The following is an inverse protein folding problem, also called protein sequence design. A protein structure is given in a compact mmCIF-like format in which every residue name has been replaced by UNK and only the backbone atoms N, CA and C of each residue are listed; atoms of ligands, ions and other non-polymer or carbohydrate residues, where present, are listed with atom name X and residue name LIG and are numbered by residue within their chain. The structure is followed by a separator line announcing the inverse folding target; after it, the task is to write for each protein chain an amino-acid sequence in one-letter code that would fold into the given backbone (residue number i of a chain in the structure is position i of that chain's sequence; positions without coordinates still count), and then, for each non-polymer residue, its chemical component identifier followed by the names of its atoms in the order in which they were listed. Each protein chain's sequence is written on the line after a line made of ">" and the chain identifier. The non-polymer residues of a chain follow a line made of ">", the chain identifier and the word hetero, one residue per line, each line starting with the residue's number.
data_IF_831373180243
#
_entry.id   IF_831373180243
#
_cell.length_a   1.000
_cell.length_b   1.000
_cell.length_c   1.000
_cell.angle_alpha   90.00
_cell.angle_beta   90.00
_cell.angle_gamma   90.00
#
_symmetry.space_group_name_H-M   'P 1'
#
loop_
_entity.id
_entity.type
_entity.pdbx_description
1 polymer ?
#
# COMPACT_ATOMS: atom_id res chain seq x y z
N UNK A 1 -20.94 -3.48 2.74
CA UNK A 1 -20.00 -3.00 3.28
C UNK A 1 -19.61 -2.19 2.72
N UNK A 2 -19.37 -0.86 3.60
CA UNK A 2 -18.57 0.16 2.60
C UNK A 2 -16.81 -0.34 1.43
N UNK A 3 -16.89 -1.23 1.93
CA UNK A 3 -15.27 -1.12 1.04
C UNK A 3 -15.64 -2.00 0.28
N UNK A 4 -16.71 -2.51 0.01
CA UNK A 4 -17.37 -3.89 -1.82
C UNK A 4 -17.48 -2.34 -2.56
N UNK A 5 -17.15 -1.43 -2.16
CA UNK A 5 -17.76 -0.50 -3.57
C UNK A 5 -16.71 0.35 -4.08
N UNK A 6 -15.08 0.10 -3.17
CA UNK A 6 -14.16 0.40 -3.65
C UNK A 6 -13.23 -0.15 -4.62
N UNK A 7 -13.81 -2.03 -4.76
CA UNK A 7 -13.32 -2.92 -5.04
C UNK A 7 -11.40 -3.56 -4.94
N UNK A 8 -10.88 -4.53 -5.56
CA UNK A 8 -9.72 -4.55 -4.92
C UNK A 8 -9.82 -5.44 -3.82
N UNK A 9 -8.55 -5.85 -3.57
CA UNK A 9 -7.89 -6.84 -2.54
C UNK A 9 -6.99 -6.61 -1.60
N UNK A 10 -7.07 -6.76 -0.68
CA UNK A 10 -6.18 -6.25 0.69
C UNK A 10 -4.53 -6.67 0.38
N UNK A 11 -3.96 -5.99 0.55
CA UNK A 11 -2.14 -6.20 0.24
C UNK A 11 -2.01 -7.13 1.49
N UNK A 12 -2.65 -7.27 2.82
CA UNK A 12 -2.57 -8.15 3.77
C UNK A 12 -2.82 -9.52 3.32
N UNK A 13 -4.09 -9.61 2.65
CA UNK A 13 -4.07 -10.87 2.35
C UNK A 13 -3.67 -11.30 0.70
N UNK A 14 -3.60 -13.07 0.70
CA UNK A 14 -3.11 -13.87 -0.37
C UNK A 14 -2.91 -13.15 -1.50
N UNK A 15 -4.71 -12.70 -2.07
CA UNK A 15 -5.23 -12.19 -3.02
C UNK A 15 -5.12 -10.78 -3.75
N UNK A 16 -4.62 -10.18 -2.62
CA UNK A 16 -4.05 -8.69 -3.07
C UNK A 16 -2.95 -8.61 -3.33
N UNK A 17 -1.76 -9.77 -2.92
CA UNK A 17 -0.19 -9.96 -3.21
C UNK A 17 -0.14 -10.39 -4.78
N UNK A 18 -0.35 -9.47 -5.74
CA UNK A 18 -0.07 -9.85 -7.33
C UNK A 18 1.03 -9.00 -7.37
N UNK A 19 1.23 -8.01 -6.51
CA UNK A 19 2.95 -7.78 -7.07
C UNK A 19 4.24 -8.45 -6.73
N UNK A 20 5.02 -7.88 -7.55
CA UNK A 20 6.62 -8.46 -6.98
C UNK A 20 7.02 -7.92 -5.62
N UNK A 21 8.18 -7.98 -5.59
CA UNK A 21 8.92 -6.67 -4.51
C UNK A 21 9.18 -5.40 -4.57
N UNK A 22 9.93 -5.76 -6.47
CA UNK A 22 10.37 -4.80 -6.94
C UNK A 22 9.11 -3.71 -7.26
N UNK A 23 7.81 -3.79 -7.76
CA UNK A 23 7.05 -3.42 -8.33
C UNK A 23 6.10 -2.43 -7.18
N UNK A 24 6.15 -3.11 -6.04
CA UNK A 24 5.04 -2.71 -5.16
C UNK A 24 5.53 -1.25 -4.67
N UNK A 25 6.81 -0.41 -4.90
CA UNK A 25 7.06 0.43 -4.59
C UNK A 25 6.72 1.77 -4.77
N UNK A 26 6.48 1.57 -5.95
CA UNK A 26 5.94 2.66 -6.85
C UNK A 26 4.35 3.09 -6.86
N UNK A 27 3.78 2.33 -6.93
CA UNK A 27 2.50 2.21 -6.24
C UNK A 27 2.22 2.69 -4.81
N UNK A 28 2.77 2.34 -3.64
CA UNK A 28 2.68 2.77 -2.42
C UNK A 28 3.29 4.04 -2.20
N UNK A 29 4.32 4.38 -2.66
CA UNK A 29 5.02 6.16 -2.87
C UNK A 29 4.05 7.17 -3.37
N UNK A 30 3.27 6.78 -4.92
CA UNK A 30 2.19 7.48 -4.97
C UNK A 30 1.32 7.48 -3.93
N UNK A 31 0.44 6.43 -3.47
CA UNK A 31 -0.71 6.36 -2.54
C UNK A 31 -0.24 7.16 -1.41
N UNK A 32 1.06 6.97 -0.78
CA UNK A 32 1.40 8.13 0.27
C UNK A 32 1.30 9.54 0.12
N UNK A 33 2.14 9.67 -1.07
CA UNK A 33 2.21 11.34 -1.76
C UNK A 33 0.75 11.79 -2.11
N UNK A 34 -0.39 11.33 -2.57
CA UNK A 34 -1.16 11.54 -2.84
C UNK A 34 -2.08 12.15 -1.63
N UNK A 35 -2.02 11.75 -0.59
CA UNK A 35 -2.07 12.58 0.90
C UNK A 35 -1.68 13.79 1.01
N UNK A 36 -0.36 14.20 0.55
CA UNK A 36 0.45 14.97 0.58
C UNK A 36 -1.01 16.75 0.60
N UNK A 37 -0.88 16.37 -1.00
CA UNK A 37 -1.85 17.58 -1.15
C UNK A 37 -2.83 18.43 -0.42
N UNK A 38 -3.62 17.33 0.36
CA UNK A 38 -4.65 17.93 1.33
C UNK A 38 -3.86 17.97 2.73
N UNK A 39 -2.82 17.92 2.80
CA UNK A 39 -1.53 18.06 4.27
C UNK A 39 -2.07 16.95 4.77
N UNK A 40 -2.42 15.41 4.82
CA UNK A 40 -2.66 14.49 5.33
C UNK A 40 -1.39 13.50 5.35
N UNK A 41 -0.51 13.55 6.78
CA UNK A 41 0.25 12.17 6.64
C UNK A 41 -0.74 10.90 7.63
N UNK A 42 -1.16 10.09 7.02
CA UNK A 42 -1.24 8.96 8.00
C UNK A 42 -0.18 8.25 9.15
N UNK A 43 -0.29 8.06 10.44
CA UNK A 43 0.25 7.60 11.50
C UNK A 43 0.97 6.18 11.65
N UNK A 44 -0.64 5.79 11.13
CA UNK A 44 -0.75 3.74 11.16
C UNK A 44 -0.54 3.61 9.76
N UNK A 45 0.57 3.03 9.21
CA UNK A 45 1.03 2.74 8.24
C UNK A 45 0.80 0.90 8.44
N UNK A 46 0.17 0.24 7.64
CA UNK A 46 -0.42 -1.09 8.06
C UNK A 46 -0.80 -1.73 6.58
N UNK A 47 -0.05 -2.78 6.18
CA UNK A 47 -0.88 -3.30 4.94
C UNK A 47 -2.32 -4.01 5.08
N UNK A 48 -3.06 -4.24 6.19
CA UNK A 48 -4.46 -4.33 6.23
C UNK A 48 -5.52 -3.27 5.61
N UNK A 49 -4.65 -1.88 5.76
CA UNK A 49 -4.95 -0.56 4.98
C UNK A 49 -4.81 -0.36 3.97
N UNK A 50 -4.09 -1.39 2.74
CA UNK A 50 -3.71 -1.03 1.72
C UNK A 50 -5.04 -2.08 0.96
N UNK A 51 -5.79 -1.61 -0.28
CA UNK A 51 -5.79 -2.23 -1.17
C UNK A 51 -5.05 -2.32 -2.73
N UNK A 52 -5.31 -3.51 -3.48
CA UNK A 52 -5.20 -3.18 -4.58
C UNK A 52 -6.23 -3.21 -5.41
N UNK A 53 -6.22 -1.87 -6.27
CA UNK A 53 -8.19 -1.97 -6.34
C UNK A 53 -8.25 -2.01 -8.08
N UNK A 54 -6.81 -1.49 -8.51
CA UNK A 54 -7.22 -1.48 -10.21
C UNK A 54 -6.27 -2.63 -11.18
N UNK A 55 -6.27 -3.10 -12.03
CA UNK A 55 -5.81 -3.64 -12.82
C UNK A 55 -4.39 -3.37 -13.49
N UNK A 56 -4.22 -2.32 -12.94
CA UNK A 56 -3.36 -1.57 -13.61
C UNK A 56 -2.48 -1.29 -12.13
N UNK A 57 -2.81 -1.93 -11.44
CA UNK A 57 -1.55 -1.87 -9.93
C UNK A 57 -1.64 -0.39 -9.02
N UNK A 58 -2.62 -0.17 -8.71
CA UNK A 58 -3.29 1.21 -8.07
C UNK A 58 -3.50 0.61 -6.57
N UNK A 59 -2.60 1.68 -5.57
CA UNK A 59 -2.97 1.04 -4.28
C UNK A 59 -3.97 2.47 -3.48
N UNK A 60 -5.34 1.84 -2.92
CA UNK A 60 -6.25 2.84 -2.28
C UNK A 60 -5.77 2.32 -0.48
N UNK A 61 -5.63 3.77 0.35
CA UNK A 61 -4.91 3.53 1.53
C UNK A 61 -6.59 3.66 2.27
N UNK A 62 -7.12 2.93 3.21
CA UNK A 62 -8.10 3.23 3.99
C UNK A 62 -7.95 3.39 5.20
N UNK A 63 -9.18 3.69 6.32
CA UNK A 63 -8.92 3.92 7.43
C UNK A 63 -8.77 4.98 7.51
N UNK A 64 -7.83 6.12 7.43
CA UNK A 64 -7.33 7.26 7.64
C UNK A 64 -7.54 7.89 9.27
N UNK A 65 -8.02 7.23 9.94
CA UNK A 65 -8.28 7.52 11.49
C UNK A 65 -7.36 8.38 12.00
N UNK A 66 -6.07 8.21 11.60
CA UNK A 66 -4.35 8.98 12.52
C UNK A 66 -3.99 9.67 11.60
N UNK A 67 -4.41 11.09 11.42
CA UNK A 67 -3.66 11.59 10.21
C UNK A 67 -3.34 13.07 11.07
N UNK A 68 -1.70 13.44 10.64
CA UNK A 68 -1.08 14.38 10.96
C UNK A 68 -1.24 15.71 9.99
N UNK A 69 -1.95 16.49 10.33
CA UNK A 69 -1.72 17.79 9.46
C UNK A 69 -1.19 19.17 9.37
N UNK A 70 -0.17 19.20 10.29
CA UNK A 70 0.28 20.10 10.94
C UNK A 70 1.94 20.03 10.32
N UNK A 71 2.06 19.43 9.61
CA UNK A 71 3.22 19.10 8.67
C UNK A 71 3.53 20.43 7.94
N UNK A 72 4.73 20.80 7.22
CA UNK A 72 5.48 21.32 6.25
C UNK A 72 5.75 21.09 5.01
N UNK A 73 5.56 21.09 3.57
CA UNK A 73 5.44 20.84 2.54
C UNK A 73 6.99 19.63 2.81
N UNK A 74 7.94 20.24 2.73
CA UNK A 74 9.11 19.12 3.02
C UNK A 74 8.94 17.86 3.75
N UNK A 75 8.47 18.33 5.10
CA UNK A 75 8.46 17.22 6.40
C UNK A 75 7.22 15.85 4.99
N UNK A 76 6.15 16.29 4.79
CA UNK A 76 5.12 15.30 3.95
C UNK A 76 5.84 14.46 2.75
N UNK A 77 6.56 15.02 2.01
CA UNK A 77 7.49 14.69 1.33
C UNK A 77 8.37 13.45 1.71
N UNK A 78 9.04 14.26 3.11
CA UNK A 78 10.24 12.99 3.77
C UNK A 78 8.94 11.83 4.22
N UNK A 79 7.81 12.28 5.15
CA UNK A 79 7.00 11.18 5.53
C UNK A 79 6.68 10.11 4.38
N UNK A 80 5.94 10.90 3.89
CA UNK A 80 5.27 10.10 2.28
C UNK A 80 6.89 8.85 2.12
N UNK A 81 8.01 9.51 1.63
CA UNK A 81 9.11 8.20 1.02
C UNK A 81 9.51 7.47 2.54
N UNK A 82 9.89 7.84 3.47
CA UNK A 82 9.30 6.63 4.77
C UNK A 82 8.47 5.74 4.70
N UNK A 83 7.15 6.30 4.78
CA UNK A 83 6.19 5.46 4.50
C UNK A 83 6.30 4.13 3.76
N UNK A 84 6.44 4.46 2.49
CA UNK A 84 6.35 3.68 1.19
C UNK A 84 7.89 2.97 1.63
N UNK A 85 9.02 3.31 2.04
CA UNK A 85 9.85 2.22 2.39
C UNK A 85 9.24 1.74 3.38
N UNK A 86 8.65 1.99 4.53
CA UNK A 86 8.35 1.17 5.59
C UNK A 86 7.08 0.14 5.04
N UNK A 87 6.28 0.13 4.32
CA UNK A 87 5.44 -0.39 3.87
C UNK A 87 6.06 -1.43 2.64
N UNK A 88 6.63 -1.31 2.01
CA UNK A 88 7.83 -2.05 1.36
C UNK A 88 8.54 -3.08 2.14
N UNK A 89 8.86 -2.72 3.16
CA UNK A 89 10.00 -3.74 3.82
C UNK A 89 8.92 -4.70 4.78
N UNK A 90 7.78 -4.37 4.95
CA UNK A 90 6.42 -5.13 5.62
C UNK A 90 6.05 -6.16 4.38
N UNK A 91 5.54 -5.64 2.72
CA UNK A 91 5.34 -6.25 2.25
C UNK A 91 6.41 -7.23 1.92
N UNK A 92 7.55 -7.16 1.95
CA UNK A 92 8.44 -8.43 1.65
C UNK A 92 8.83 -9.16 2.78
N UNK A 93 8.33 -9.14 3.72
CA UNK A 93 8.62 -10.00 4.79
C UNK A 93 7.04 -10.50 5.18
N UNK A 94 6.24 -10.00 4.51
CA UNK A 94 4.93 -10.76 4.48
C UNK A 94 5.05 -11.97 2.86
N UNK A 95 5.97 -11.22 1.64
CA UNK A 95 5.70 -12.19 0.26
C UNK A 95 6.49 -13.24 1.16
N UNK A 96 7.29 -13.59 1.57
CA UNK A 96 8.52 -14.36 2.49
C UNK A 96 7.51 -15.38 3.52
N UNK A 97 6.72 -15.00 4.09
CA UNK A 97 5.89 -15.73 4.86
C UNK A 97 4.92 -16.82 4.40
N UNK A 98 3.76 -15.47 3.45
CA UNK A 98 3.55 -16.51 2.35
C UNK A 98 3.83 -17.76 1.88
N UNK A 99 5.31 -17.64 1.05
CA UNK A 99 6.20 -18.13 0.42
C UNK A 99 6.44 -19.50 1.60
N UNK A 100 6.78 -19.17 2.85
CA UNK A 100 7.37 -19.99 3.69
C UNK A 100 6.15 -21.03 4.03
N UNK A 101 4.68 -20.97 4.32
CA UNK A 101 3.43 -21.27 4.40
C UNK A 101 3.19 -22.02 3.20
N UNK A 102 3.84 -22.41 1.69
CA UNK A 102 3.26 -22.74 0.66
C UNK A 102 2.26 -22.10 0.05
N UNK A 103 1.97 -20.99 0.36
CA UNK A 103 0.40 -20.12 0.02
C UNK A 103 0.99 -20.09 -1.47
N UNK A 104 -0.62 -20.49 -2.09
CA UNK A 104 -0.56 -20.41 -3.52
C UNK A 104 -0.89 -18.86 -4.53
N UNK A 105 -0.30 -17.71 -4.77
CA UNK A 105 -0.15 -16.83 -4.73
C UNK A 105 -1.30 -16.50 -6.02
N UNK A 106 -2.33 -15.56 -6.32
CA UNK A 106 -2.68 -15.45 -7.41
C UNK A 106 -1.66 -14.95 -8.85
N UNK A 107 -1.95 -14.93 -9.83
CA UNK A 107 -1.18 -14.78 -11.10
C UNK A 107 -0.80 -13.26 -11.43
N UNK A 108 0.52 -13.15 -11.85
CA UNK A 108 0.66 -11.50 -12.06
C UNK A 108 -0.04 -10.67 -12.98
N UNK A 109 -0.16 -9.64 -12.64
CA UNK A 109 -0.56 -8.29 -13.53
C UNK A 109 0.48 -8.31 -14.53
N UNK A 110 0.29 -9.13 -15.35
CA UNK A 110 1.73 -8.69 -16.74
C UNK A 110 1.72 -6.82 -17.19
N UNK A 111 2.82 -6.51 -16.52
CA UNK A 111 2.89 -5.22 -17.78
C UNK A 111 2.86 -5.64 -18.98
N UNK A 112 2.24 -5.07 -19.79
CA UNK A 112 1.89 -5.09 -21.34
C UNK A 112 2.72 -3.54 -21.35
#
# INVERSE_FOLDING_TARGET
>A
MILSDIGGACVASPEGVVLDEKDIYQPLYKATTSLIDPGVSRDDSNLDNLHLVAEDGKIMMVDLERVDMDLSEDNFAFAAQSKANFLSRQYRSHLRTLEYDGVLLPKRLLKV
#
